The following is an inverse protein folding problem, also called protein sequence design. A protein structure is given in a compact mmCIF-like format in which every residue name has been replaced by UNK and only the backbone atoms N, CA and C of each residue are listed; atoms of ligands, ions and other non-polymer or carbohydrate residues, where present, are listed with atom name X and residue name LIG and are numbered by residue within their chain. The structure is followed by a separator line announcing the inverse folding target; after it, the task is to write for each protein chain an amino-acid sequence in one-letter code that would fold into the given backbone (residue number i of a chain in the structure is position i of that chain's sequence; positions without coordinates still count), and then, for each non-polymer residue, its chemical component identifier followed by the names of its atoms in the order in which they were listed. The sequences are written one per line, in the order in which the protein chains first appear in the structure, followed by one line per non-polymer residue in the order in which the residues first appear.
data_IF_107386569858
#
_entry.id   IF_107386569858
#
_cell.length_a   1.000
_cell.length_b   1.000
_cell.length_c   1.000
_cell.angle_alpha   90.00
_cell.angle_beta   90.00
_cell.angle_gamma   90.00
#
_symmetry.space_group_name_H-M   'P 1'
#
loop_
_entity.id
_entity.type
_entity.pdbx_description
1 polymer ?
#
# COMPACT_ATOMS: atom_id res chain seq x y z
N UNK A 1 -1.39 -61.97 -49.84
CA UNK A 1 -2.08 -60.69 -50.32
C UNK A 1 -2.96 -60.27 -49.38
N UNK A 2 -2.80 -59.50 -48.60
CA UNK A 2 -4.07 -59.07 -47.37
C UNK A 2 -3.61 -57.33 -47.04
N UNK A 3 -4.28 -56.10 -47.19
CA UNK A 3 -3.92 -55.09 -46.73
C UNK A 3 -4.33 -55.27 -45.07
N UNK A 4 -3.43 -54.65 -44.31
CA UNK A 4 -4.07 -54.44 -42.90
C UNK A 4 -5.01 -52.75 -42.62
N UNK A 5 -5.85 -52.71 -42.06
CA UNK A 5 -6.88 -52.09 -41.85
C UNK A 5 -5.89 -50.94 -41.05
N UNK A 6 -6.19 -49.83 -41.45
CA UNK A 6 -5.78 -48.20 -40.31
C UNK A 6 -7.32 -47.65 -39.63
N UNK A 7 -7.09 -48.07 -38.63
CA UNK A 7 -8.39 -47.71 -37.54
C UNK A 7 -8.26 -46.32 -37.39
N UNK A 8 -9.51 -45.16 -37.93
CA UNK A 8 -9.59 -43.95 -37.64
C UNK A 8 -9.41 -43.60 -36.38
N UNK A 9 -8.71 -42.80 -36.02
CA UNK A 9 -8.74 -41.79 -34.65
C UNK A 9 -9.42 -40.74 -34.69
N UNK A 10 -10.02 -40.66 -33.82
CA UNK A 10 -10.76 -39.42 -33.66
C UNK A 10 -9.81 -37.99 -33.25
N UNK A 11 -9.71 -37.33 -34.02
CA UNK A 11 -9.72 -35.84 -33.86
C UNK A 11 -10.44 -34.98 -33.17
N UNK A 12 -11.03 -35.05 -31.63
CA UNK A 12 -12.50 -34.20 -31.76
C UNK A 12 -12.31 -33.58 -30.27
N UNK A 13 -11.47 -33.74 -29.73
CA UNK A 13 -10.63 -33.28 -27.86
C UNK A 13 -9.94 -31.55 -27.49
N UNK A 14 -9.27 -31.34 -28.81
CA UNK A 14 -8.16 -30.18 -28.48
C UNK A 14 -8.96 -28.94 -28.91
N UNK A 15 -9.51 -28.55 -29.50
CA UNK A 15 -10.48 -27.61 -29.85
C UNK A 15 -11.59 -26.43 -29.38
N UNK A 16 -11.77 -27.42 -27.96
CA UNK A 16 -12.97 -26.28 -27.31
C UNK A 16 -12.03 -26.40 -26.04
N UNK A 17 -11.30 -26.95 -25.46
CA UNK A 17 -10.59 -26.37 -24.68
C UNK A 17 -9.65 -24.97 -24.61
N UNK A 18 -9.24 -24.48 -25.68
CA UNK A 18 -8.40 -23.66 -26.06
C UNK A 18 -9.31 -22.06 -25.92
N UNK A 19 -10.50 -22.25 -27.09
CA UNK A 19 -11.41 -21.20 -27.23
C UNK A 19 -12.31 -20.73 -25.60
N UNK A 20 -12.70 -21.92 -25.10
CA UNK A 20 -12.89 -21.87 -23.86
C UNK A 20 -12.16 -20.57 -22.46
N UNK A 21 -10.62 -20.75 -22.62
CA UNK A 21 -10.05 -19.90 -21.80
C UNK A 21 -9.83 -18.54 -22.50
N UNK A 22 -9.97 -18.44 -24.26
CA UNK A 22 -9.80 -16.86 -24.50
C UNK A 22 -10.74 -16.04 -24.42
N UNK A 23 -12.51 -16.83 -24.36
CA UNK A 23 -13.44 -15.92 -24.53
C UNK A 23 -13.26 -15.79 -22.91
N UNK A 24 -12.75 -16.48 -22.18
CA UNK A 24 -13.13 -15.67 -20.43
C UNK A 24 -12.39 -14.82 -20.33
N UNK A 25 -10.64 -14.70 -21.17
CA UNK A 25 -9.91 -13.12 -20.42
C UNK A 25 -10.65 -12.00 -21.77
N UNK A 26 -11.71 -12.45 -22.46
CA UNK A 26 -12.03 -11.35 -23.67
C UNK A 26 -13.84 -10.87 -22.48
N UNK A 27 -14.28 -11.89 -21.84
CA UNK A 27 -15.37 -11.04 -20.90
C UNK A 27 -14.97 -10.16 -19.82
N UNK A 28 -13.58 -10.27 -19.51
CA UNK A 28 -13.53 -9.65 -18.50
C UNK A 28 -13.20 -8.12 -18.84
N UNK A 29 -12.95 -7.92 -20.09
CA UNK A 29 -12.27 -6.67 -20.13
C UNK A 29 -13.82 -5.70 -20.42
N UNK A 30 -14.95 -6.32 -20.27
CA UNK A 30 -16.15 -5.35 -20.73
C UNK A 30 -17.32 -5.38 -19.66
N UNK A 31 -17.35 -5.45 -18.70
CA UNK A 31 -18.30 -5.64 -17.68
C UNK A 31 -17.47 -4.57 -16.50
N UNK A 32 -17.81 -3.35 -16.04
CA UNK A 32 -17.37 -2.59 -14.95
C UNK A 32 -17.07 -2.96 -13.75
N UNK A 33 -17.72 -4.34 -13.47
CA UNK A 33 -18.01 -4.81 -12.40
C UNK A 33 -16.77 -6.00 -12.01
N UNK A 34 -15.77 -6.63 -13.00
CA UNK A 34 -15.21 -7.22 -13.22
C UNK A 34 -13.93 -7.02 -13.02
N UNK A 35 -13.18 -5.02 -12.90
CA UNK A 35 -11.86 -5.31 -12.49
C UNK A 35 -11.49 -5.96 -10.57
N UNK A 36 -12.72 -6.49 -9.81
CA UNK A 36 -12.08 -6.68 -8.71
C UNK A 36 -11.08 -8.06 -8.33
N UNK A 37 -11.12 -9.14 -9.47
CA UNK A 37 -10.23 -10.20 -9.51
C UNK A 37 -8.50 -9.89 -9.52
N UNK A 38 -8.18 -8.87 -10.32
CA UNK A 38 -6.79 -8.17 -10.47
C UNK A 38 -6.58 -7.34 -9.10
N UNK A 39 -7.61 -6.78 -8.01
CA UNK A 39 -7.57 -5.97 -7.38
C UNK A 39 -7.02 -6.79 -5.96
N UNK A 40 -7.80 -8.16 -6.14
CA UNK A 40 -7.54 -9.21 -5.15
C UNK A 40 -6.19 -9.58 -5.12
N UNK A 41 -5.82 -10.10 -6.27
CA UNK A 41 -4.36 -10.62 -6.46
C UNK A 41 -3.29 -9.62 -6.05
N UNK A 42 -3.70 -8.61 -6.68
CA UNK A 42 -2.37 -7.44 -6.36
C UNK A 42 -2.41 -7.43 -5.08
N UNK A 43 -3.25 -6.79 -4.21
CA UNK A 43 -3.16 -6.53 -2.78
C UNK A 43 -2.88 -8.03 -2.02
N UNK A 44 -3.25 -9.02 -2.83
CA UNK A 44 -2.90 -10.27 -1.68
C UNK A 44 -1.04 -10.75 -2.17
N UNK A 45 -1.03 -10.28 -3.52
CA UNK A 45 1.00 -10.17 -3.52
C UNK A 45 1.48 -8.97 -2.57
N UNK A 46 0.89 -7.54 -2.72
CA UNK A 46 1.31 -7.13 -2.18
C UNK A 46 1.62 -7.27 -0.50
N UNK A 47 0.54 -8.12 0.09
CA UNK A 47 0.28 -8.37 1.86
C UNK A 47 1.63 -9.41 1.86
N UNK A 48 1.35 -10.76 1.00
CA UNK A 48 2.94 -11.36 0.65
C UNK A 48 4.13 -11.11 0.57
N UNK A 49 4.35 -9.72 -0.04
CA UNK A 49 5.86 -8.86 -0.21
C UNK A 49 5.96 -8.14 1.30
N UNK A 50 5.15 -7.72 2.00
CA UNK A 50 5.21 -7.00 3.36
C UNK A 50 5.55 -7.79 4.26
N UNK A 51 4.73 -9.17 4.53
CA UNK A 51 5.43 -10.30 4.91
C UNK A 51 6.80 -10.28 4.97
N UNK A 52 7.41 -10.98 4.02
CA UNK A 52 8.11 -10.74 3.39
C UNK A 52 9.63 -10.23 3.75
N UNK A 53 9.30 -8.54 3.61
CA UNK A 53 9.87 -7.50 4.15
C UNK A 53 9.90 -7.67 5.72
N UNK A 54 9.23 -8.03 6.34
CA UNK A 54 8.73 -7.77 8.05
C UNK A 54 9.83 -9.30 8.21
N UNK A 55 9.93 -10.44 7.81
CA UNK A 55 10.78 -11.37 7.99
C UNK A 55 12.06 -10.95 7.47
N UNK A 56 12.57 -10.43 6.36
CA UNK A 56 13.68 -9.69 6.38
C UNK A 56 14.57 -9.33 7.38
N UNK A 57 13.56 -8.00 7.77
CA UNK A 57 13.92 -7.18 8.69
C UNK A 57 14.21 -7.75 10.02
N UNK A 58 13.28 -8.20 10.02
CA UNK A 58 13.41 -9.62 11.44
C UNK A 58 15.06 -10.01 11.82
N UNK A 59 15.47 -10.76 10.55
CA UNK A 59 16.69 -11.73 10.46
C UNK A 59 17.67 -10.34 10.46
N UNK A 60 17.46 -9.11 10.36
CA UNK A 60 19.07 -8.67 10.01
C UNK A 60 18.64 -7.49 11.55
N UNK A 61 18.10 -8.48 12.91
CA UNK A 61 17.98 -7.63 14.28
C UNK A 61 17.20 -6.18 13.86
N UNK A 62 16.29 -5.64 13.12
CA UNK A 62 15.59 -4.61 13.02
C UNK A 62 14.27 -4.31 13.33
N UNK A 63 13.92 -3.50 14.48
CA UNK A 63 12.73 -3.74 14.84
C UNK A 63 11.38 -3.20 13.63
N UNK A 64 10.26 -4.39 13.20
CA UNK A 64 9.27 -3.92 12.85
C UNK A 64 9.10 -2.43 12.26
N UNK A 65 9.06 -1.99 11.02
CA UNK A 65 8.45 -0.98 11.10
C UNK A 65 6.74 -0.73 10.94
N UNK A 66 6.17 0.13 11.20
CA UNK A 66 4.96 0.93 11.38
C UNK A 66 4.59 1.06 9.91
N UNK A 67 3.32 0.15 9.57
CA UNK A 67 3.27 0.52 8.20
C UNK A 67 1.86 0.79 7.95
N UNK A 68 1.74 1.97 7.28
CA UNK A 68 0.47 2.86 6.55
C UNK A 68 -0.29 2.70 5.52
N UNK A 69 -0.98 2.24 4.99
CA UNK A 69 -1.37 2.45 3.37
C UNK A 69 -2.13 3.44 3.53
N UNK A 70 -1.50 4.33 2.65
CA UNK A 70 -3.05 5.81 2.74
C UNK A 70 -4.05 5.27 1.08
N UNK A 71 -5.21 4.86 1.32
CA UNK A 71 -6.03 5.11 0.32
C UNK A 71 -6.22 6.11 -0.34
N UNK A 72 -6.56 7.33 -1.44
CA UNK A 72 -6.82 7.73 -2.33
C UNK A 72 -8.15 8.69 -2.10
N UNK A 73 -8.72 9.67 -1.95
CA UNK A 73 -10.00 10.18 -2.15
C UNK A 73 -10.59 10.09 -3.03
N UNK A 74 -10.13 9.49 -4.47
CA UNK A 74 -11.45 9.05 -5.52
C UNK A 74 -12.44 8.38 -4.98
N UNK A 75 -13.52 8.62 -5.44
CA UNK A 75 -14.48 7.82 -5.15
C UNK A 75 -14.70 6.95 -5.75
N UNK A 76 -13.94 6.36 -6.60
CA UNK A 76 -13.60 4.64 -6.36
C UNK A 76 -13.28 3.47 -5.49
N UNK A 77 -11.91 4.73 -5.34
CA UNK A 77 -11.27 3.84 -4.18
C UNK A 77 -12.07 4.18 -2.88
N UNK A 78 -12.56 5.11 -2.54
CA UNK A 78 -13.47 5.34 -1.04
C UNK A 78 -14.43 3.80 -1.01
N UNK A 79 -15.03 3.61 -2.05
CA UNK A 79 -16.15 3.06 -2.30
C UNK A 79 -15.21 1.56 -2.08
N UNK A 80 -13.98 1.58 -1.91
CA UNK A 80 -12.97 0.00 -1.79
C UNK A 80 -12.42 -0.11 -0.87
N UNK A 81 -12.60 1.13 0.02
CA UNK A 81 -12.08 1.30 1.04
C UNK A 81 -11.91 -0.14 2.65
N UNK A 82 -13.17 -0.50 2.58
CA UNK A 82 -13.73 -1.74 3.48
C UNK A 82 -13.10 -3.18 3.13
N UNK A 83 -12.70 -3.09 1.66
CA UNK A 83 -11.95 -4.30 1.40
C UNK A 83 -10.21 -4.01 1.21
N UNK A 84 -10.17 -3.11 1.55
CA UNK A 84 -8.36 -2.87 1.05
C UNK A 84 -7.93 -2.92 3.10
N UNK A 85 -9.16 -2.47 3.66
CA UNK A 85 -9.13 -2.61 5.36
C UNK A 85 -8.60 -4.55 5.54
N UNK A 86 -10.00 -5.05 4.96
CA UNK A 86 -10.00 -6.40 4.98
C UNK A 86 -8.46 -7.11 4.12
N UNK A 87 -8.11 -6.66 3.87
CA UNK A 87 -6.88 -7.43 2.79
C UNK A 87 -5.91 -6.92 3.63
N UNK A 88 -4.98 -5.79 4.12
CA UNK A 88 -4.11 -5.34 4.49
C UNK A 88 -3.92 -5.59 6.75
N UNK A 89 -5.21 -6.54 6.65
CA UNK A 89 -5.10 -6.99 8.15
C UNK A 89 -4.16 -7.51 8.77
N UNK A 90 -3.76 -7.30 9.48
CA UNK A 90 -2.18 -7.94 10.11
C UNK A 90 -1.10 -7.72 9.53
N UNK A 91 -1.08 -7.11 8.62
CA UNK A 91 0.18 -6.39 7.56
C UNK A 91 0.47 -4.71 8.12
N UNK A 92 -0.82 -3.78 7.62
CA UNK A 92 -0.09 -2.55 7.64
C UNK A 92 -2.31 -2.08 8.19
N UNK A 93 -1.94 -0.17 9.19
CA UNK A 93 -2.89 0.21 8.96
C UNK A 93 -3.76 0.88 7.53
N UNK A 94 -4.62 0.88 7.82
CA UNK A 94 -5.35 1.87 6.38
C UNK A 94 -6.04 3.02 6.61
N UNK A 95 -5.33 4.20 6.39
CA UNK A 95 -6.38 5.18 6.03
C UNK A 95 -6.83 6.11 5.25
N UNK A 96 -8.30 6.63 5.15
CA UNK A 96 -8.74 6.84 4.10
C UNK A 96 -8.19 8.56 3.99
N UNK A 97 -7.94 9.12 3.12
CA UNK A 97 -7.63 10.36 2.62
C UNK A 97 -8.64 11.28 2.48
N UNK A 98 -9.10 12.35 3.46
CA UNK A 98 -10.25 12.91 3.55
C UNK A 98 -10.84 13.19 1.79
N UNK A 99 -12.02 14.18 1.26
CA UNK A 99 -12.53 14.46 0.16
C UNK A 99 -11.81 16.19 -0.24
N UNK A 100 -11.95 16.74 0.43
CA UNK A 100 -11.66 18.17 1.24
C UNK A 100 -10.61 18.45 1.41
N UNK A 101 -8.98 17.90 1.19
CA UNK A 101 -7.94 18.06 1.70
C UNK A 101 -7.28 18.55 0.38
N UNK A 102 -7.51 19.83 0.07
CA UNK A 102 -6.30 20.51 -0.81
C UNK A 102 -5.02 20.75 -0.02
N UNK A 103 -4.97 19.51 1.13
CA UNK A 103 -3.56 19.38 1.70
C UNK A 103 -2.95 18.46 1.15
N UNK A 104 -1.92 18.54 -0.47
CA UNK A 104 -0.33 18.03 -0.63
C UNK A 104 -0.15 17.84 0.69
N UNK A 105 -0.07 16.43 0.93
CA UNK A 105 1.19 15.65 1.72
C UNK A 105 2.21 16.61 1.14
N UNK A 106 3.32 17.49 1.87
CA UNK A 106 4.31 18.38 1.68
C UNK A 106 5.87 17.67 0.71
N UNK A 107 5.14 17.76 -0.59
CA UNK A 107 6.63 17.23 -1.40
C UNK A 107 5.91 17.32 -2.84
N UNK A 108 5.52 16.03 -3.15
CA UNK A 108 4.78 15.48 -4.50
C UNK A 108 3.27 14.73 -4.27
N UNK A 109 2.37 15.00 -4.67
CA UNK A 109 1.28 14.14 -4.46
C UNK A 109 1.56 12.60 -4.79
N UNK A 110 1.09 12.14 -3.62
CA UNK A 110 1.63 10.40 -3.65
C UNK A 110 1.32 9.64 -5.31
N UNK A 111 2.21 9.31 -5.81
CA UNK A 111 1.35 8.73 -7.29
C UNK A 111 1.14 7.69 -6.39
N UNK A 112 0.06 6.55 -7.41
CA UNK A 112 0.00 5.15 -6.57
C UNK A 112 0.82 4.56 -6.94
N UNK A 113 1.19 3.58 -5.33
CA UNK A 113 2.12 2.91 -5.62
C UNK A 113 3.74 3.67 -4.74
N UNK A 114 3.71 4.96 -4.81
CA UNK A 114 4.78 5.52 -3.83
C UNK A 114 4.93 5.45 -2.51
N UNK A 115 6.09 5.11 -2.06
CA UNK A 115 6.00 4.88 -0.77
C UNK A 115 7.18 5.56 -0.27
N UNK A 116 6.61 5.98 1.26
CA UNK A 116 7.33 6.83 1.75
C UNK A 116 7.79 6.47 3.24
N UNK A 117 9.12 6.80 3.50
CA UNK A 117 9.84 6.42 5.08
C UNK A 117 10.36 7.46 5.58
N UNK A 118 9.98 7.47 7.33
CA UNK A 118 10.06 8.69 7.67
C UNK A 118 11.07 7.17 8.89
N UNK A 119 12.32 8.27 9.55
CA UNK A 119 12.69 8.18 10.52
C UNK A 119 11.45 8.34 12.36
N UNK A 120 12.38 7.37 13.06
CA UNK A 120 12.22 7.74 14.72
C UNK A 120 11.45 9.34 15.27
N UNK A 121 12.17 10.17 14.23
CA UNK A 121 11.90 11.44 14.83
C UNK A 121 10.16 12.17 13.64
N UNK A 122 9.80 11.34 13.15
CA UNK A 122 8.60 11.79 12.24
C UNK A 122 9.20 13.02 10.86
N UNK A 123 10.43 12.45 10.69
CA UNK A 123 11.11 13.24 9.24
C UNK A 123 11.27 12.03 8.18
N UNK A 124 10.53 13.07 7.23
CA UNK A 124 10.74 12.16 6.06
C UNK A 124 12.01 11.79 5.16
N UNK A 125 12.64 10.23 5.29
CA UNK A 125 14.20 10.37 4.76
C UNK A 125 14.33 10.26 3.70
N UNK A 126 13.06 9.02 2.94
CA UNK A 126 13.51 8.53 1.60
C UNK A 126 11.64 8.51 0.73
N UNK A 127 11.70 9.06 -0.32
CA UNK A 127 10.38 9.25 -1.20
C UNK A 127 10.65 8.44 -2.65
N UNK A 128 10.27 7.09 -2.73
CA UNK A 128 10.34 6.50 -3.44
C UNK A 128 8.97 6.34 -4.23
N UNK A 129 9.71 6.88 -5.66
CA UNK A 129 8.22 6.51 -6.77
C UNK A 129 8.46 5.51 -7.89
N UNK A 130 7.65 4.98 -8.50
CA UNK A 130 7.97 3.91 -9.36
C UNK A 130 9.45 3.96 -10.65
N UNK A 131 10.03 2.99 -10.45
CA UNK A 131 9.77 1.16 -10.36
C UNK A 131 9.98 1.21 -8.98
N UNK A 132 10.89 1.97 -8.06
CA UNK A 132 11.94 1.87 -6.96
C UNK A 132 10.49 1.40 -6.03
N UNK A 133 9.84 1.77 -5.81
CA UNK A 133 8.73 1.28 -4.83
C UNK A 133 8.08 0.25 -4.73
N UNK A 134 8.67 -0.89 -5.98
CA UNK A 134 7.90 -2.21 -5.75
C UNK A 134 8.80 -3.03 -4.43
N UNK A 135 8.09 -3.71 -3.84
CA UNK A 135 8.90 -4.31 -2.72
C UNK A 135 9.42 -5.97 -3.45
N UNK A 136 9.25 -5.80 -4.55
CA UNK A 136 10.13 -7.28 -5.03
C UNK A 136 11.22 -6.60 -5.30
N UNK A 137 11.92 -5.22 -5.35
CA UNK A 137 13.37 -4.96 -5.50
C UNK A 137 13.87 -4.34 -3.70
N UNK A 138 15.24 -4.73 -3.89
CA UNK A 138 16.07 -4.36 -2.04
C UNK A 138 15.67 -2.83 -2.03
N UNK A 139 15.10 -1.60 -2.80
CA UNK A 139 15.40 -0.64 -2.69
C UNK A 139 14.55 -0.64 -1.10
N UNK A 140 13.72 -0.49 -1.08
CA UNK A 140 12.75 -0.65 0.11
C UNK A 140 13.13 -0.90 1.29
N UNK A 141 13.79 -2.17 1.32
CA UNK A 141 14.57 -2.87 2.70
C UNK A 141 15.67 -2.22 2.83
N UNK A 142 16.62 -1.95 1.77
CA UNK A 142 17.71 -1.34 2.18
C UNK A 142 17.62 0.44 2.55
N UNK A 143 16.49 1.36 1.91
CA UNK A 143 16.54 2.67 2.33
C UNK A 143 15.62 2.02 4.04
N UNK A 144 15.17 1.37 4.48
CA UNK A 144 14.68 1.42 5.98
C UNK A 144 15.70 1.34 6.67
N UNK A 145 16.73 0.13 6.36
CA UNK A 145 17.67 -0.65 6.77
C UNK A 145 18.52 0.91 7.32
N UNK A 146 18.84 1.95 6.15
CA UNK A 146 19.81 3.18 5.91
C UNK A 146 18.88 3.95 6.67
N UNK A 147 17.57 3.91 6.83
CA UNK A 147 16.92 5.31 7.66
C UNK A 147 17.41 4.92 9.52
N UNK A 148 17.14 3.65 9.79
CA UNK A 148 17.09 3.11 10.83
C UNK A 148 18.81 3.16 11.23
N UNK A 149 19.79 2.94 10.53
CA UNK A 149 21.39 3.00 11.26
C UNK A 149 21.74 3.86 11.17
N UNK A 150 21.35 5.00 9.70
CA UNK A 150 22.01 6.61 10.06
C UNK A 150 21.05 7.38 11.03
N UNK A 151 21.73 8.18 11.91
CA UNK A 151 21.01 9.45 12.41
C UNK A 151 20.79 10.05 11.50
N UNK A 152 19.91 10.00 10.52
CA UNK A 152 19.80 10.81 9.23
C UNK A 152 19.10 12.02 9.74
N UNK A 153 18.41 12.34 10.96
CA UNK A 153 18.06 13.13 11.58
C UNK A 153 18.98 13.62 12.67
N UNK A 154 19.61 15.03 12.96
CA UNK A 154 19.66 15.48 13.83
C UNK A 154 18.90 14.95 15.27
N UNK A 155 18.98 16.05 16.62
CA UNK A 155 18.56 15.95 17.32
C UNK A 155 16.65 15.73 17.12
N UNK A 156 16.09 15.01 17.49
CA UNK A 156 14.54 14.83 17.53
C UNK A 156 14.12 16.17 18.25
N UNK A 157 13.33 16.70 17.56
CA UNK A 157 12.43 17.93 17.90
C UNK A 157 12.22 17.66 19.38
N UNK A 158 12.34 17.99 20.34
CA UNK A 158 11.90 17.75 21.69
C UNK A 158 9.91 17.79 21.71
N UNK A 159 9.45 16.52 21.74
CA UNK A 159 8.13 16.66 21.70
C UNK A 159 7.56 17.49 22.12
N UNK A 160 6.87 18.85 21.62
CA UNK A 160 6.05 19.74 22.33
C UNK A 160 5.35 19.66 23.41
N UNK A 161 5.86 20.44 24.60
CA UNK A 161 5.54 19.86 26.18
C UNK A 161 3.95 20.60 25.49
N UNK A 162 2.75 19.88 25.99
CA UNK A 162 1.74 20.81 26.40
C UNK A 162 1.06 22.02 27.01
N UNK A 163 1.20 23.26 25.66
CA UNK A 163 1.04 24.44 25.82
C UNK A 163 0.03 24.13 27.82
N UNK A 164 1.13 24.38 28.29
CA UNK A 164 0.40 24.47 29.84
C UNK A 164 -0.28 25.40 29.71
N UNK A 165 -1.62 25.21 30.48
CA UNK A 165 -2.90 25.65 31.04
C UNK A 165 -2.48 26.97 31.56
N UNK A 166 -2.33 28.24 30.61
CA UNK A 166 -2.09 29.49 31.52
C UNK A 166 -3.20 30.05 32.14
N UNK A 167 -3.13 29.61 33.35
CA UNK A 167 -3.86 30.24 34.17
C UNK A 167 -4.28 31.76 34.14
N UNK A 168 -5.02 32.16 33.66
CA UNK A 168 -5.54 33.58 33.61
C UNK A 168 -6.63 33.44 35.24
N UNK A 169 -5.62 33.63 36.13
CA UNK A 169 -5.45 34.23 37.52
C UNK A 169 -5.53 36.26 36.94
N UNK A 170 -6.69 36.95 36.62
CA UNK A 170 -6.53 38.20 37.01
C UNK A 170 -8.08 38.94 37.30
N UNK A 171 -7.98 38.50 38.36
CA UNK A 171 -9.17 39.12 38.73
C UNK A 171 -9.11 41.20 39.41
N UNK A 172 -9.89 41.75 38.26
CA UNK A 172 -10.48 43.56 38.51
C UNK A 172 -11.49 43.68 38.02
N UNK A 173 -12.50 43.71 39.10
CA UNK A 173 -13.58 44.85 38.84
C UNK A 173 -13.14 45.97 38.27
N UNK A 174 -14.00 46.71 37.85
CA UNK A 174 -14.09 48.05 38.33
C UNK A 174 -16.14 48.38 38.04
N UNK A 175 -16.52 48.63 39.50
CA UNK A 175 -17.28 49.58 39.26
C UNK A 175 -18.34 50.78 38.44
N UNK A 176 -19.53 50.62 38.56
CA UNK A 176 -20.61 51.46 38.76
C UNK A 176 -20.59 52.38 37.87
N UNK A 177 -20.52 52.94 36.60
CA UNK A 177 -21.87 53.61 36.86
C UNK A 177 -22.97 53.63 35.59
#
# INVERSE_FOLDING_TARGET
MGRPQLKGGGWGGWSVLLTSSLLALLACAATDENCFFPIIVWVFLFCTRLTELHCSLSREGLPAPSLLLINSADTSSRRKVHRLHHAAKGHAAVCQTPVNTTERWHGSAGRHGDVYIYDRCHRLTFHMDLPMSYLDFPYVKAAIMNTHSNEVCGPCPESRTEVSSSKRSGIETPSQL
#
